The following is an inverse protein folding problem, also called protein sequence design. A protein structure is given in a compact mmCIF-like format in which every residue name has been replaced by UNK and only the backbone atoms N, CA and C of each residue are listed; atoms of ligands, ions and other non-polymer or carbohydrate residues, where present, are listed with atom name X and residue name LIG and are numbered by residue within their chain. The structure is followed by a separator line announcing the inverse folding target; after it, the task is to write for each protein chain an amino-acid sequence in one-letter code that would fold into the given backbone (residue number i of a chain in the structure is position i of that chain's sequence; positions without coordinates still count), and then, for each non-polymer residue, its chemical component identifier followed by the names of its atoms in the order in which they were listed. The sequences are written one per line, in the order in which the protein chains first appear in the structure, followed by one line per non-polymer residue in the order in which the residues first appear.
data_IF_413906744484
#
_entry.id   IF_413906744484
#
_cell.length_a   1.000
_cell.length_b   1.000
_cell.length_c   1.000
_cell.angle_alpha   90.00
_cell.angle_beta   90.00
_cell.angle_gamma   90.00
#
_symmetry.space_group_name_H-M   'P 1'
#
loop_
_entity.id
_entity.type
_entity.pdbx_description
1 polymer ?
#
# COMPACT_ATOMS: atom_id res chain seq x y z
N UNK A 1 19.85 -28.37 6.51
CA UNK A 1 18.65 -28.26 6.14
C UNK A 1 17.76 -27.83 6.70
N UNK A 2 17.43 -26.74 7.01
CA UNK A 2 16.16 -26.34 8.13
C UNK A 2 15.13 -25.32 7.09
N UNK A 3 14.47 -26.16 6.29
CA UNK A 3 13.15 -25.41 5.58
C UNK A 3 12.48 -24.53 6.23
N UNK A 4 12.33 -23.40 6.32
CA UNK A 4 10.99 -22.71 5.99
C UNK A 4 9.56 -22.88 6.97
N UNK A 5 9.79 -21.73 7.30
CA UNK A 5 8.64 -21.01 7.12
C UNK A 5 9.08 -19.62 7.35
N UNK A 6 9.17 -18.34 6.32
CA UNK A 6 8.69 -17.35 5.80
C UNK A 6 7.46 -17.03 6.49
N UNK A 7 7.15 -16.55 7.65
CA UNK A 7 6.13 -15.94 7.99
C UNK A 7 5.66 -14.92 6.79
N UNK A 8 4.79 -14.95 6.19
CA UNK A 8 4.65 -13.42 5.10
C UNK A 8 4.53 -12.32 6.15
N UNK A 9 5.03 -11.04 6.28
CA UNK A 9 4.39 -10.08 6.70
C UNK A 9 4.05 -9.40 5.44
N UNK A 10 2.66 -8.48 5.76
CA UNK A 10 2.14 -7.37 4.59
C UNK A 10 2.98 -5.86 5.60
N UNK A 11 3.59 -5.10 4.41
CA UNK A 11 4.50 -4.32 4.17
C UNK A 11 3.84 -3.03 3.84
N UNK A 12 3.18 -2.02 4.17
CA UNK A 12 2.97 -0.79 3.72
C UNK A 12 3.29 0.39 4.16
N UNK A 13 3.52 1.04 3.69
CA UNK A 13 3.95 2.84 4.02
C UNK A 13 3.39 3.66 3.33
N UNK A 14 3.06 4.92 3.97
CA UNK A 14 2.93 6.32 3.51
C UNK A 14 3.88 7.03 3.75
N UNK A 15 3.87 7.86 2.46
CA UNK A 15 4.62 8.96 2.16
C UNK A 15 4.44 9.97 2.02
N UNK A 16 4.70 11.09 2.63
CA UNK A 16 3.99 12.83 2.02
C UNK A 16 5.59 13.22 1.65
N UNK A 17 5.99 13.47 0.70
CA UNK A 17 6.88 14.70 0.16
C UNK A 17 8.12 13.41 0.10
N UNK A 18 7.93 12.42 -0.15
CA UNK A 18 9.12 10.87 -0.51
C UNK A 18 9.97 11.33 1.08
N UNK A 19 9.38 11.72 2.08
CA UNK A 19 9.30 11.45 3.69
C UNK A 19 8.62 10.24 4.37
N UNK A 20 9.09 8.82 4.52
CA UNK A 20 8.10 8.10 5.10
C UNK A 20 7.51 8.81 6.72
N UNK A 21 6.50 8.88 6.57
CA UNK A 21 5.53 9.20 7.84
C UNK A 21 4.79 8.29 8.68
N UNK A 22 4.50 6.92 8.07
CA UNK A 22 4.07 5.98 8.76
C UNK A 22 4.33 4.66 8.25
N UNK A 23 4.89 3.23 8.74
CA UNK A 23 4.91 2.21 8.34
C UNK A 23 4.30 1.28 9.17
N UNK A 24 3.91 0.54 8.88
CA UNK A 24 3.45 -0.96 9.52
C UNK A 24 3.38 -2.00 8.60
N UNK A 25 3.76 -2.94 9.49
CA UNK A 25 3.82 -4.35 9.42
C UNK A 25 2.68 -4.97 9.67
N UNK A 26 2.30 -6.28 9.40
CA UNK A 26 1.52 -6.93 10.21
C UNK A 26 1.79 -8.19 9.58
N UNK A 27 1.62 -8.93 10.71
CA UNK A 27 1.81 -10.71 10.97
C UNK A 27 0.09 -11.03 10.55
N UNK A 28 -0.18 -11.65 8.97
CA UNK A 28 -1.59 -12.23 9.00
C UNK A 28 -1.82 -13.40 9.41
N UNK A 29 -2.84 -13.27 10.26
CA UNK A 29 -3.37 -14.81 11.06
C UNK A 29 -3.59 -15.90 10.36
N UNK A 30 -4.66 -15.59 9.53
CA UNK A 30 -5.37 -16.57 8.46
C UNK A 30 -5.28 -16.21 6.97
N UNK A 31 -5.96 -15.17 6.15
CA UNK A 31 -5.86 -14.47 5.08
C UNK A 31 -4.75 -13.25 4.96
N UNK A 32 -3.57 -13.39 4.14
CA UNK A 32 -2.70 -12.51 3.09
C UNK A 32 -3.54 -11.86 2.94
N UNK A 33 -4.55 -11.71 2.11
CA UNK A 33 -5.33 -10.93 0.71
C UNK A 33 -6.33 -9.29 2.03
N UNK A 34 -6.79 -10.42 2.98
CA UNK A 34 -7.21 -9.22 4.10
C UNK A 34 -6.39 -8.69 4.70
N UNK A 35 -5.33 -9.35 4.88
CA UNK A 35 -4.32 -8.18 5.84
C UNK A 35 -3.88 -7.37 5.00
N UNK A 36 -3.49 -6.89 3.75
CA UNK A 36 -3.31 -6.26 3.05
C UNK A 36 -3.82 -5.09 2.55
N UNK A 37 -5.30 -5.82 2.71
CA UNK A 37 -6.47 -5.10 2.51
C UNK A 37 -7.23 -3.96 3.31
N UNK A 38 -6.43 -4.51 5.09
CA UNK A 38 -6.59 -3.78 6.23
C UNK A 38 -5.45 -3.06 6.16
N UNK A 39 -4.56 -3.55 5.91
CA UNK A 39 -3.11 -2.18 6.03
C UNK A 39 -3.43 -0.92 4.78
N UNK A 40 -3.63 -1.39 3.63
CA UNK A 40 -4.03 -0.08 2.83
C UNK A 40 -5.14 0.85 3.58
N UNK A 41 -6.14 0.03 4.08
CA UNK A 41 -7.58 0.86 4.52
C UNK A 41 -6.43 1.78 5.58
N UNK A 42 -6.12 1.36 6.47
CA UNK A 42 -5.40 2.15 7.61
C UNK A 42 -4.39 3.06 7.01
N UNK A 43 -3.64 3.03 6.02
CA UNK A 43 -3.31 4.15 5.70
C UNK A 43 -3.77 5.09 4.83
N UNK A 44 -4.63 5.04 4.04
CA UNK A 44 -6.07 5.95 3.82
C UNK A 44 -6.68 6.69 5.14
N UNK A 45 -7.14 5.91 5.58
CA UNK A 45 -7.60 6.61 6.78
C UNK A 45 -6.72 7.38 7.64
N UNK A 46 -5.16 6.81 8.06
CA UNK A 46 -4.50 7.83 8.66
C UNK A 46 -4.42 9.63 7.25
N UNK A 47 -4.02 9.04 6.10
CA UNK A 47 -4.18 10.55 5.63
C UNK A 47 -5.22 10.97 4.78
N UNK A 48 -6.26 10.85 5.39
CA UNK A 48 -7.58 11.49 5.70
C UNK A 48 -7.64 12.35 6.60
N UNK A 49 -7.52 11.57 7.88
CA UNK A 49 -7.82 12.20 9.54
C UNK A 49 -6.63 13.19 9.64
N UNK A 50 -5.15 12.64 9.03
CA UNK A 50 -4.08 13.96 8.99
C UNK A 50 -4.33 14.93 7.77
N UNK A 51 -5.68 15.09 6.71
CA UNK A 51 -5.35 15.83 6.42
C UNK A 51 -4.39 16.23 5.20
N UNK A 52 -4.19 14.91 4.70
CA UNK A 52 -2.51 15.45 3.84
C UNK A 52 -2.94 15.83 2.31
N UNK A 53 -2.35 16.89 1.85
CA UNK A 53 -2.89 17.44 0.48
C UNK A 53 -2.71 16.65 -0.88
N UNK A 54 -1.15 15.42 -0.55
CA UNK A 54 -0.90 14.76 -1.41
C UNK A 54 -0.01 13.57 -1.04
N UNK A 55 -0.63 12.51 -0.86
CA UNK A 55 -0.23 10.71 -0.42
C UNK A 55 0.32 10.05 -1.22
N UNK A 56 1.39 9.02 -1.14
CA UNK A 56 1.88 8.14 -1.79
C UNK A 56 1.84 7.08 -0.98
N UNK A 57 0.43 5.88 -0.98
CA UNK A 57 0.84 4.60 -0.67
C UNK A 57 1.74 3.61 -1.35
N UNK A 58 2.38 3.27 -0.72
CA UNK A 58 3.27 1.64 -1.22
C UNK A 58 2.76 1.09 -0.55
N UNK A 59 2.46 -0.40 -1.85
CA UNK A 59 1.74 -1.78 -1.48
C UNK A 59 2.84 -2.94 -2.36
N UNK A 60 3.07 -3.96 -1.28
CA UNK A 60 3.83 -5.15 -1.86
C UNK A 60 2.51 -5.88 -2.43
N UNK A 61 1.40 -5.81 -2.28
CA UNK A 61 -0.04 -6.12 -2.37
C UNK A 61 -0.45 -5.79 -3.91
N UNK A 62 0.36 -7.50 -4.88
CA UNK A 62 -0.68 -6.88 -6.05
C UNK A 62 -1.99 -7.32 -6.21
N UNK A 63 -2.54 -7.72 -5.42
CA UNK A 63 -3.58 -8.69 -5.63
C UNK A 63 -4.75 -7.66 -5.10
N UNK A 64 -4.54 -6.50 -3.80
CA UNK A 64 -5.44 -5.72 -3.59
C UNK A 64 -5.32 -4.69 -5.01
N UNK A 65 -4.23 -4.25 -5.25
CA UNK A 65 -3.99 -3.41 -6.49
C UNK A 65 -4.62 -3.54 -7.67
N UNK A 66 -4.41 -4.87 -8.12
CA UNK A 66 -5.53 -5.35 -9.42
C UNK A 66 -6.84 -4.95 -8.58
N UNK A 67 -7.24 -5.17 -7.61
CA UNK A 67 -8.70 -5.52 -7.35
C UNK A 67 -9.23 -4.10 -7.29
N UNK A 68 -8.34 -3.21 -6.97
CA UNK A 68 -8.82 -1.64 -7.11
C UNK A 68 -8.58 -0.98 -8.51
N UNK A 69 -8.02 -1.27 -9.56
CA UNK A 69 -7.86 -1.06 -10.82
C UNK A 69 -9.24 -1.54 -11.95
N UNK A 70 -9.65 -3.29 -11.08
CA UNK A 70 -11.03 -3.64 -11.83
C UNK A 70 -12.36 -2.75 -11.59
N UNK A 71 -12.60 -2.02 -12.58
CA UNK A 71 -13.79 -1.43 -12.26
C UNK A 71 -15.02 -1.86 -11.66
N UNK A 72 -15.18 -3.76 -12.28
CA UNK A 72 -16.23 -4.54 -11.87
C UNK A 72 -16.04 -5.24 -10.90
N UNK A 73 -14.84 -4.63 -10.00
CA UNK A 73 -15.00 -5.07 -8.99
C UNK A 73 -16.28 -5.03 -7.56
N UNK A 74 -17.09 -5.81 -7.70
CA UNK A 74 -18.26 -5.63 -6.48
C UNK A 74 -17.40 -6.09 -5.10
N UNK A 75 -16.33 -5.77 -4.35
CA UNK A 75 -16.21 -5.88 -3.22
C UNK A 75 -16.07 -4.82 -2.46
N UNK A 76 -17.36 -4.70 -1.25
CA UNK A 76 -17.46 -3.83 -0.47
C UNK A 76 -16.18 -3.28 0.07
N UNK A 77 -15.01 -4.04 0.14
CA UNK A 77 -14.12 -3.29 0.83
C UNK A 77 -13.26 -2.63 -0.15
N UNK A 78 -13.43 -3.40 -1.58
CA UNK A 78 -12.54 -2.44 -2.52
C UNK A 78 -13.44 -1.14 -3.07
N UNK A 79 -14.80 -1.15 -3.18
CA UNK A 79 -15.56 -0.19 -2.77
C UNK A 79 -15.77 1.27 -2.30
N UNK A 80 -15.34 0.37 -0.65
CA UNK A 80 -15.05 1.05 0.29
C UNK A 80 -13.66 2.36 0.30
N UNK A 81 -12.66 1.71 -0.02
CA UNK A 81 -11.63 2.15 -0.69
C UNK A 81 -11.47 3.16 -1.61
N UNK A 82 -12.44 2.92 -2.67
CA UNK A 82 -12.81 3.78 -3.71
C UNK A 82 -13.05 4.90 -3.05
N UNK A 83 -14.08 4.81 -2.87
CA UNK A 83 -15.08 6.06 -2.10
C UNK A 83 -14.03 6.57 -1.50
N UNK A 84 -13.64 6.38 -0.56
CA UNK A 84 -12.55 6.79 0.65
C UNK A 84 -11.46 7.79 -0.40
N UNK A 85 -11.06 7.31 -1.19
CA UNK A 85 -10.23 7.82 -1.82
C UNK A 85 -10.64 9.08 -2.78
N UNK A 86 -11.74 8.91 -3.43
CA UNK A 86 -12.77 9.66 -4.43
C UNK A 86 -13.21 11.30 -3.12
N UNK A 87 -13.29 10.92 -2.30
CA UNK A 87 -13.89 11.88 -1.30
C UNK A 87 -12.84 12.77 -0.72
N UNK A 88 -11.77 12.10 -0.78
CA UNK A 88 -10.60 12.52 0.36
C UNK A 88 -10.39 13.71 -1.04
N UNK A 89 -10.27 15.24 -0.46
CA UNK A 89 -9.67 16.72 -1.29
C UNK A 89 -8.23 16.58 -1.78
N UNK A 90 -7.35 15.85 -1.21
CA UNK A 90 -6.36 15.57 -1.66
C UNK A 90 -5.59 14.73 -2.31
N UNK A 91 -4.51 14.92 -3.24
CA UNK A 91 -4.39 13.24 -4.21
C UNK A 91 -3.90 11.82 -3.24
N UNK A 92 -4.40 11.11 -3.10
CA UNK A 92 -3.63 9.75 -2.77
C UNK A 92 -3.36 8.74 -4.01
N UNK A 93 -2.48 8.95 -4.10
CA UNK A 93 -2.09 7.34 -5.15
C UNK A 93 -1.33 6.27 -4.50
N UNK A 94 -1.69 5.40 -5.04
CA UNK A 94 -1.53 3.64 -4.68
C UNK A 94 -0.22 3.20 -5.45
N UNK A 95 0.57 2.72 -5.19
CA UNK A 95 2.20 2.75 -5.73
C UNK A 95 2.27 1.14 -5.70
N UNK A 96 2.52 0.03 -6.79
CA UNK A 96 3.07 -1.32 -6.60
C UNK A 96 4.58 -1.33 -6.22
N UNK A 97 5.24 -1.76 -5.44
CA UNK A 97 6.71 -2.10 -5.48
C UNK A 97 6.46 -3.52 -5.02
N UNK A 98 7.67 -4.33 -5.33
CA UNK A 98 7.93 -6.11 -5.05
C UNK A 98 8.73 -5.47 -4.08
N UNK A 99 8.22 -6.26 -3.03
CA UNK A 99 9.03 -6.18 -1.33
C UNK A 99 10.33 -6.75 -1.26
N UNK A 100 11.00 -7.02 -2.24
CA UNK A 100 12.73 -6.91 -2.02
C UNK A 100 13.14 -5.26 -3.10
N UNK A 101 12.37 -4.32 -2.90
CA UNK A 101 12.57 -3.07 -3.21
C UNK A 101 12.30 -2.28 -2.20
N UNK A 102 11.30 -2.51 -1.10
CA UNK A 102 11.20 -1.41 -0.28
C UNK A 102 11.89 -0.57 0.39
N UNK A 103 13.51 -1.23 0.65
CA UNK A 103 14.51 -0.69 0.85
C UNK A 103 15.53 0.23 0.08
N UNK A 104 15.30 0.01 -0.94
CA UNK A 104 15.42 1.05 -2.22
C UNK A 104 14.15 1.76 -2.65
N UNK A 105 13.21 1.63 -2.30
CA UNK A 105 12.33 2.57 -2.77
C UNK A 105 12.01 4.16 -1.52
N UNK A 106 12.58 3.21 0.01
CA UNK A 106 12.57 4.52 1.43
C UNK A 106 14.34 4.97 1.06
N UNK A 107 15.47 4.40 0.50
CA UNK A 107 16.88 4.75 0.63
C UNK A 107 16.90 5.76 -0.16
N UNK A 108 16.62 5.45 -1.55
CA UNK A 108 17.23 6.40 -2.78
C UNK A 108 15.94 7.16 -3.45
N UNK A 109 14.55 7.37 -2.79
CA UNK A 109 13.67 8.33 -3.10
C UNK A 109 12.86 8.13 -4.25
N UNK A 110 11.59 8.22 -4.86
CA UNK A 110 10.92 7.82 -5.64
C UNK A 110 11.37 8.15 -7.15
N UNK A 111 12.44 8.94 -7.28
CA UNK A 111 12.54 9.68 -8.86
C UNK A 111 13.43 8.18 -9.03
N UNK A 112 14.45 7.52 -8.40
CA UNK A 112 15.20 6.37 -9.30
C UNK A 112 14.71 5.06 -9.18
N UNK A 113 12.92 4.83 -8.95
CA UNK A 113 12.41 3.84 -9.12
C UNK A 113 11.55 3.68 -10.31
N UNK A 114 11.67 4.97 -10.85
CA UNK A 114 10.67 5.19 -12.33
C UNK A 114 11.35 4.79 -13.37
N UNK A 115 12.59 4.45 -13.31
CA UNK A 115 13.34 3.79 -14.39
C UNK A 115 13.87 1.94 -13.79
N UNK A 116 12.79 1.46 -13.16
CA UNK A 116 13.10 0.05 -13.58
C UNK A 116 11.98 -0.82 -13.85
N UNK A 117 12.29 -1.60 -14.95
CA UNK A 117 11.14 -2.00 -15.60
C UNK A 117 10.37 -3.33 -14.76
N UNK A 118 9.28 -3.43 -15.16
CA UNK A 118 7.87 -4.08 -14.75
C UNK A 118 8.40 -5.14 -14.13
#
# INVERSE_FOLDING_TARGET
MNDKVRGAFVDDGLFDNNVEIYHQCFRPSDNVYSAELLAIKLAIDYAISSNLPKVNIVSDSRSVLLAKENVNNNDIHIISIKNRIRNHKGQIKLHWIKARMWDIWTTKGQTSLLNLPP
#
